data_IF_281849995755
#
_entry.id   IF_281849995755
#
_cell.length_a   1.000
_cell.length_b   1.000
_cell.length_c   1.000
_cell.angle_alpha   90.00
_cell.angle_beta   90.00
_cell.angle_gamma   90.00
#
_symmetry.space_group_name_H-M   'P 1'
#
loop_
_entity.id
_entity.type
_entity.pdbx_description
1 polymer ?
#
# COMPACT_ATOMS: atom_id res chain seq x y z
N UNK A 1 -21.50 -9.20 46.22
CA UNK A 1 -20.57 -9.19 45.51
C UNK A 1 -20.85 -9.63 43.75
N UNK A 2 -22.11 -10.22 43.75
CA UNK A 2 -22.86 -10.18 42.20
C UNK A 2 -22.95 -9.05 41.32
N UNK A 3 -23.39 -7.62 42.45
CA UNK A 3 -23.63 -6.66 41.66
C UNK A 3 -22.44 -5.95 41.08
N UNK A 4 -21.44 -6.00 41.76
CA UNK A 4 -20.09 -4.82 41.10
C UNK A 4 -19.49 -5.68 39.75
N UNK A 5 -19.72 -7.54 40.12
CA UNK A 5 -19.56 -8.06 38.66
C UNK A 5 -20.42 -7.54 37.37
N UNK A 6 -21.66 -7.53 37.86
CA UNK A 6 -22.58 -7.10 36.72
C UNK A 6 -22.69 -5.52 36.25
N UNK A 7 -21.83 -4.63 37.15
CA UNK A 7 -22.05 -2.87 36.84
C UNK A 7 -20.35 -3.11 36.04
N UNK A 8 -19.67 -3.86 36.28
CA UNK A 8 -18.25 -3.91 35.15
C UNK A 8 -18.62 -4.87 33.82
N UNK A 9 -19.16 -5.81 33.99
CA UNK A 9 -19.61 -6.25 32.59
C UNK A 9 -20.09 -5.58 31.57
N UNK A 10 -21.50 -4.48 32.44
CA UNK A 10 -22.24 -3.40 31.28
C UNK A 10 -21.12 -2.48 31.11
N UNK A 11 -19.96 -2.31 31.84
CA UNK A 11 -19.33 -0.72 31.28
C UNK A 11 -18.37 -1.45 30.46
N UNK A 12 -18.02 -2.83 30.77
CA UNK A 12 -16.74 -3.32 29.68
C UNK A 12 -17.70 -3.62 28.34
N UNK A 13 -18.76 -4.19 28.03
CA UNK A 13 -19.71 -4.05 26.82
C UNK A 13 -19.78 -2.52 25.93
N UNK A 14 -19.70 -1.34 26.72
CA UNK A 14 -19.73 -0.63 26.14
C UNK A 14 -18.40 0.45 25.52
N UNK A 15 -17.61 -0.50 26.16
CA UNK A 15 -15.63 0.20 25.96
C UNK A 15 -15.00 -0.10 25.20
N UNK A 16 -15.36 -1.98 25.03
CA UNK A 16 -14.82 -2.80 23.74
C UNK A 16 -14.97 -1.95 22.81
N UNK A 17 -16.17 -1.95 22.00
CA UNK A 17 -17.03 -1.42 21.01
C UNK A 17 -16.03 0.08 20.69
N UNK A 18 -15.68 1.16 21.64
CA UNK A 18 -15.41 1.91 21.28
C UNK A 18 -14.08 2.11 21.45
N UNK A 19 -13.44 1.25 22.06
CA UNK A 19 -11.81 1.43 21.95
C UNK A 19 -11.33 0.32 20.43
N UNK A 20 -11.99 -0.28 20.26
CA UNK A 20 -11.49 -1.02 19.20
C UNK A 20 -11.83 0.28 17.86
N UNK A 21 -12.74 0.86 17.86
CA UNK A 21 -12.76 2.14 16.85
C UNK A 21 -11.69 3.33 16.95
N UNK A 22 -11.54 3.65 18.12
CA UNK A 22 -9.99 4.65 18.61
C UNK A 22 -8.80 3.84 17.98
N UNK A 23 -8.78 2.76 18.57
CA UNK A 23 -7.40 2.19 17.87
C UNK A 23 -7.17 1.99 16.60
N UNK A 24 -8.55 1.52 15.42
CA UNK A 24 -8.18 2.09 14.37
C UNK A 24 -8.44 2.78 13.75
N UNK A 25 -8.81 4.24 14.77
CA UNK A 25 -8.83 5.20 13.86
C UNK A 25 -7.16 5.70 14.35
N UNK A 26 -6.44 5.21 15.61
CA UNK A 26 -4.87 5.36 15.15
C UNK A 26 -4.43 4.86 14.38
N UNK A 27 -4.32 3.86 13.56
CA UNK A 27 -3.99 2.94 12.69
C UNK A 27 -3.93 3.91 11.58
N UNK A 28 -5.03 4.06 11.10
CA UNK A 28 -5.39 5.35 10.40
C UNK A 28 -4.62 6.68 10.25
N UNK A 29 -4.29 7.33 11.16
CA UNK A 29 -3.73 8.44 11.49
C UNK A 29 -1.94 7.92 10.88
N UNK A 30 -1.59 7.12 12.19
CA UNK A 30 -0.11 6.48 11.94
C UNK A 30 0.39 6.16 10.19
N UNK A 31 -0.66 5.37 9.88
CA UNK A 31 -0.66 5.06 8.46
C UNK A 31 -0.87 6.45 7.30
N UNK A 32 -1.50 7.37 7.43
CA UNK A 32 -1.56 8.04 6.78
C UNK A 32 -0.20 9.40 6.85
N UNK A 33 0.21 9.28 8.05
CA UNK A 33 1.54 9.76 7.89
C UNK A 33 2.63 9.03 7.61
N UNK A 34 2.84 7.89 8.11
CA UNK A 34 3.93 7.08 7.19
C UNK A 34 3.93 7.55 5.71
N UNK A 35 2.44 7.43 5.08
CA UNK A 35 2.31 7.60 3.26
C UNK A 35 2.94 9.04 3.29
N UNK A 36 2.87 10.22 4.16
CA UNK A 36 3.75 11.71 4.12
C UNK A 36 4.93 11.60 4.37
N UNK A 37 5.72 10.60 4.93
CA UNK A 37 7.40 10.24 5.54
C UNK A 37 7.63 9.59 4.24
N UNK A 38 6.85 8.65 3.88
CA UNK A 38 7.33 8.13 2.31
C UNK A 38 7.11 9.11 0.51
N UNK A 39 6.41 10.46 0.68
CA UNK A 39 5.85 11.16 -0.21
C UNK A 39 7.03 11.93 0.03
N UNK A 40 7.60 12.20 1.68
CA UNK A 40 8.54 13.21 1.73
C UNK A 40 10.16 12.80 0.77
N UNK A 41 9.98 11.46 1.20
CA UNK A 41 11.22 11.20 0.59
C UNK A 41 11.17 11.13 -0.62
N UNK A 42 10.32 10.84 -1.56
CA UNK A 42 9.43 10.90 -3.17
C UNK A 42 10.45 12.64 -3.26
N UNK A 43 9.66 13.68 -2.48
CA UNK A 43 9.95 14.82 -3.24
C UNK A 43 10.89 15.51 -2.95
N UNK A 44 12.02 15.32 -2.06
CA UNK A 44 13.23 15.29 -1.68
C UNK A 44 14.02 14.64 -3.22
N UNK A 45 13.76 13.38 -3.36
CA UNK A 45 14.45 13.03 -4.51
C UNK A 45 14.37 13.78 -6.06
N UNK A 46 12.84 14.29 -5.99
CA UNK A 46 12.07 15.02 -6.73
C UNK A 46 12.42 16.25 -7.14
N UNK A 47 12.87 17.11 -5.91
CA UNK A 47 13.80 18.11 -6.02
C UNK A 47 15.03 18.66 -6.06
N UNK A 48 15.62 17.45 -5.83
CA UNK A 48 17.24 16.74 -6.55
C UNK A 48 17.52 16.48 -8.42
N UNK A 49 16.18 16.41 -9.01
CA UNK A 49 16.29 15.47 -10.29
C UNK A 49 15.23 16.23 -10.78
N UNK A 50 14.87 17.12 -11.25
CA UNK A 50 14.09 18.19 -11.73
C UNK A 50 12.27 18.22 -12.03
N UNK A 51 12.30 17.81 -10.32
CA UNK A 51 11.15 17.41 -10.58
C UNK A 51 10.52 16.07 -10.74
N UNK A 52 11.21 14.34 -11.11
CA UNK A 52 11.17 13.81 -11.77
C UNK A 52 11.53 12.21 -10.74
N UNK A 53 10.32 11.65 -10.78
CA UNK A 53 9.99 10.41 -9.74
C UNK A 53 11.11 9.63 -9.97
N UNK A 54 11.81 8.50 -8.68
CA UNK A 54 12.11 7.48 -9.00
C UNK A 54 11.51 5.72 -9.66
N UNK A 55 11.52 6.69 -10.99
CA UNK A 55 10.58 5.29 -11.91
C UNK A 55 11.34 3.73 -11.52
N UNK A 56 10.14 3.21 -11.35
CA UNK A 56 10.16 1.37 -10.99
C UNK A 56 10.97 0.85 -12.47
N UNK A 57 11.96 -0.11 -12.82
CA UNK A 57 12.41 -0.88 -13.91
C UNK A 57 11.11 -1.88 -14.14
N UNK A 58 10.71 -2.21 -12.96
CA UNK A 58 9.97 -4.04 -12.64
C UNK A 58 8.68 -3.03 -12.80
N UNK A 59 7.92 -3.66 -13.70
CA UNK A 59 6.60 -3.91 -13.92
C UNK A 59 5.85 -4.75 -13.67
N UNK A 60 4.88 -5.19 -12.53
CA UNK A 60 4.21 -5.95 -12.01
C UNK A 60 2.95 -5.41 -11.00
N UNK A 61 2.48 -6.28 -9.45
CA UNK A 61 1.81 -4.98 -9.09
C UNK A 61 2.03 -3.82 -8.88
N UNK A 62 0.95 -2.89 -8.14
CA UNK A 62 0.97 -1.03 -7.87
C UNK A 62 2.12 -1.31 -6.73
N UNK A 63 2.17 -2.47 -5.60
CA UNK A 63 2.69 -2.50 -4.83
C UNK A 63 4.48 -3.33 -4.94
N UNK A 64 4.50 -3.38 -6.42
CA UNK A 64 5.41 -4.53 -6.33
C UNK A 64 6.79 -2.85 -6.26
N UNK A 65 7.53 -2.72 -5.80
CA UNK A 65 8.75 -1.97 -6.16
C UNK A 65 9.97 -2.33 -5.99
N UNK A 66 10.66 -1.18 -7.15
CA UNK A 66 12.00 -1.74 -7.38
C UNK A 66 13.19 -1.95 -5.83
N UNK A 67 14.10 -2.44 -5.66
CA UNK A 67 14.81 -1.94 -4.31
C UNK A 67 15.58 -0.41 -4.23
N UNK A 68 16.16 -0.36 -5.19
CA UNK A 68 16.45 1.21 -5.35
C UNK A 68 15.50 2.37 -5.44
N UNK A 69 14.05 2.48 -5.30
CA UNK A 69 13.19 2.96 -5.19
C UNK A 69 13.15 3.53 -3.76
N UNK A 70 13.03 2.01 -3.09
CA UNK A 70 13.20 2.29 -1.63
C UNK A 70 13.85 2.50 -1.10
N UNK A 71 15.25 2.75 -1.52
CA UNK A 71 16.61 2.45 -0.90
C UNK A 71 16.71 4.36 -1.17
N UNK A 72 16.52 4.71 -2.04
CA UNK A 72 16.60 6.63 -2.17
C UNK A 72 15.45 6.99 -0.94
N UNK A 73 14.25 6.49 -0.68
CA UNK A 73 13.04 6.93 0.42
C UNK A 73 13.85 6.22 1.84
N UNK A 74 14.67 5.52 1.94
CA UNK A 74 15.47 5.38 3.06
C UNK A 74 16.43 6.46 3.31
N UNK A 75 17.43 6.34 2.42
CA UNK A 75 18.43 7.44 2.15
C UNK A 75 17.97 8.87 2.77
N UNK A 76 17.04 9.28 1.87
CA UNK A 76 16.51 10.87 1.86
C UNK A 76 15.73 11.32 3.15
N UNK A 77 14.83 10.28 4.08
CA UNK A 77 13.68 10.58 4.69
C UNK A 77 12.99 10.02 5.37
N UNK A 78 13.28 8.59 4.92
CA UNK A 78 12.85 7.05 5.84
C UNK A 78 13.82 6.47 6.59
N UNK A 79 13.21 7.00 7.90
CA UNK A 79 14.34 6.35 9.07
C UNK A 79 14.27 4.95 9.12
N UNK A 80 13.33 4.24 8.81
CA UNK A 80 12.95 2.82 9.15
C UNK A 80 12.34 1.89 8.05
N UNK A 81 12.06 1.17 7.71
CA UNK A 81 11.33 -0.19 6.97
C UNK A 81 9.88 0.27 6.75
N UNK A 82 9.74 0.46 8.47
CA UNK A 82 8.28 0.24 9.08
C UNK A 82 7.27 1.51 8.02
N UNK A 83 8.02 2.32 7.75
CA UNK A 83 7.12 3.43 7.09
C UNK A 83 6.41 2.51 5.91
N UNK A 84 6.50 1.62 5.06
CA UNK A 84 6.76 1.21 3.97
C UNK A 84 5.30 0.32 4.06
N UNK A 85 4.26 0.40 5.42
CA UNK A 85 2.96 -0.80 5.34
C UNK A 85 2.15 0.01 6.48
N UNK A 86 1.06 -0.40 6.25
CA UNK A 86 -0.14 0.19 7.45
C UNK A 86 0.08 -0.62 8.33
N UNK A 87 -0.23 -0.33 9.58
CA UNK A 87 0.08 -1.10 10.86
C UNK A 87 -1.31 -2.08 10.82
N UNK A 88 -2.25 -1.60 9.95
CA UNK A 88 -3.35 -2.73 10.05
C UNK A 88 -2.80 -4.14 9.23
N UNK A 89 -1.42 -4.06 8.79
CA UNK A 89 -1.40 -5.64 8.26
C UNK A 89 0.20 -5.49 8.42
N UNK A 90 0.86 -5.51 10.04
CA UNK A 90 1.89 -5.49 10.05
C UNK A 90 3.11 -6.97 9.84
N UNK A 91 2.93 -7.41 9.35
CA UNK A 91 3.37 -9.00 8.49
C UNK A 91 4.01 -8.42 7.39
N UNK A 92 3.71 -7.58 6.39
CA UNK A 92 4.26 -6.87 5.12
C UNK A 92 5.41 -6.35 5.81
N UNK A 93 5.86 -6.23 6.71
CA UNK A 93 7.20 -5.95 7.57
C UNK A 93 7.75 -7.33 7.24
N UNK A 94 7.33 -8.51 6.73
CA UNK A 94 8.45 -9.58 6.96
C UNK A 94 9.12 -9.89 5.98
N UNK A 95 10.21 -10.68 6.07
CA UNK A 95 11.73 -10.49 5.39
C UNK A 95 11.32 -11.05 3.48
N UNK A 96 10.67 -12.18 3.89
CA UNK A 96 9.98 -12.60 2.73
C UNK A 96 9.42 -11.40 1.77
N UNK A 97 8.76 -10.60 1.98
CA UNK A 97 8.28 -9.45 1.41
C UNK A 97 9.49 -8.58 0.82
N UNK A 98 9.75 -8.27 2.11
CA UNK A 98 11.26 -7.47 1.86
C UNK A 98 12.05 -7.82 0.54
N UNK A 99 12.23 -8.97 0.54
CA UNK A 99 13.18 -9.60 -0.26
C UNK A 99 12.56 -10.71 -1.12
N UNK A 100 11.00 -10.11 -1.53
CA UNK A 100 10.20 -11.25 -2.69
C UNK A 100 12.02 -11.69 -3.95
N UNK A 101 12.08 -10.49 -4.43
CA UNK A 101 13.13 -11.13 -5.98
C UNK A 101 14.10 -12.25 -5.39
N UNK A 102 14.41 -12.50 -4.20
CA UNK A 102 15.61 -13.47 -4.06
C UNK A 102 14.79 -14.67 -3.85
N UNK A 103 13.45 -14.74 -4.16
CA UNK A 103 13.12 -16.32 -4.55
C UNK A 103 13.03 -17.20 -2.52
N UNK A 104 13.02 -16.52 -1.50
CA UNK A 104 13.15 -17.15 0.18
C UNK A 104 11.96 -17.37 0.08
N UNK A 105 12.38 -19.20 1.08
CA UNK A 105 11.06 -19.94 1.38
C UNK A 105 9.65 -19.26 2.66
N UNK A 106 8.55 -19.57 2.47
CA UNK A 106 7.63 -19.12 3.43
C UNK A 106 8.53 -19.35 5.14
N UNK A 107 8.42 -18.79 5.70
CA UNK A 107 8.38 -19.06 6.83
C UNK A 107 10.22 -18.92 7.26
N UNK A 108 10.99 -18.01 6.29
CA UNK A 108 12.24 -17.76 6.89
C UNK A 108 12.18 -16.74 7.55
N UNK A 109 13.28 -16.92 8.66
CA UNK A 109 13.30 -16.08 9.82
C UNK A 109 13.86 -14.63 9.21
N UNK A 110 13.46 -13.42 10.24
CA UNK A 110 14.34 -12.18 9.92
C UNK A 110 15.88 -12.46 10.21
N UNK A 111 16.26 -12.80 10.97
CA UNK A 111 17.80 -13.30 11.49
C UNK A 111 18.44 -14.18 10.31
N UNK A 112 17.94 -14.15 8.59
CA UNK A 112 18.26 -14.86 7.55
C UNK A 112 19.56 -14.29 7.22
N UNK A 113 20.77 -14.71 7.52
CA UNK A 113 22.22 -14.34 7.38
C UNK A 113 22.64 -14.20 5.45
N UNK A 114 21.64 -13.71 4.76
CA UNK A 114 21.88 -13.23 3.65
C UNK A 114 21.98 -12.18 3.50
N UNK A 115 22.94 -11.60 3.03
CA UNK A 115 22.49 -9.61 2.84
C UNK A 115 22.22 -9.89 1.23
N UNK A 116 21.22 -8.34 1.60
CA UNK A 116 21.12 -8.27 0.11
C UNK A 116 21.64 -7.85 -1.23
N UNK A 117 21.37 -8.12 -1.82
CA UNK A 117 22.23 -7.93 -3.00
C UNK A 117 22.82 -6.19 -2.69
N UNK A 118 24.22 -5.90 -3.58
CA UNK A 118 24.58 -4.39 -2.77
C UNK A 118 24.56 -3.46 -4.53
N UNK A 119 24.88 -4.42 -5.33
CA UNK A 119 25.40 -4.01 -6.79
C UNK A 119 23.49 -3.08 -7.30
N UNK A 120 23.61 -1.84 -7.45
CA UNK A 120 22.84 -1.13 -8.25
C UNK A 120 21.86 -1.74 -9.52
N UNK A 121 22.69 -2.11 -10.14
CA UNK A 121 22.19 -2.81 -11.58
C UNK A 121 21.29 -3.76 -10.89
N UNK A 122 21.74 -4.56 -10.35
CA UNK A 122 20.68 -6.22 -9.85
C UNK A 122 19.64 -5.58 -8.80
N UNK A 123 20.18 -4.50 -7.78
CA UNK A 123 18.79 -3.86 -7.55
C UNK A 123 17.66 -3.24 -8.03
N UNK A 124 18.27 -2.82 -9.61
CA UNK A 124 16.80 -2.35 -10.00
C UNK A 124 15.64 -3.27 -10.69
N UNK A 125 16.18 -4.18 -10.96
CA UNK A 125 15.79 -5.31 -11.67
C UNK A 125 14.99 -6.76 -10.25
N UNK A 126 15.61 -6.24 -9.28
CA UNK A 126 14.47 -6.81 -7.94
C UNK A 126 13.37 -5.68 -7.61
N UNK A 127 12.75 -6.51 -7.50
CA UNK A 127 11.55 -6.15 -6.48
C UNK A 127 10.71 -6.09 -4.88
N UNK A 128 10.66 -5.55 -4.07
CA UNK A 128 10.18 -5.84 -2.84
C UNK A 128 8.38 -5.54 -2.91
N UNK A 129 7.46 -6.24 -2.10
CA UNK A 129 6.53 -6.12 -2.27
C UNK A 129 6.00 -5.32 -0.80
N UNK A 130 5.34 -4.17 -0.97
CA UNK A 130 4.88 -3.02 0.29
C UNK A 130 3.68 -2.99 0.18
N UNK A 131 3.49 -2.36 1.41
CA UNK A 131 1.99 -1.97 2.05
C UNK A 131 1.31 -0.84 1.39
N UNK A 132 1.55 -0.50 0.67
CA UNK A 132 0.93 0.62 -0.35
C UNK A 132 0.61 0.50 -1.71
N UNK A 133 0.16 0.57 -3.03
CA UNK A 133 0.10 1.34 -4.03
C UNK A 133 0.66 2.12 -3.94
N UNK A 134 1.25 2.21 -5.38
CA UNK A 134 2.42 2.83 -5.89
C UNK A 134 1.79 3.28 -7.64
N UNK A 135 1.42 4.97 -7.03
CA UNK A 135 1.04 5.51 -8.87
C UNK A 135 2.20 5.86 -9.78
N UNK A 136 3.28 5.34 -9.09
CA UNK A 136 4.65 6.27 -10.03
C UNK A 136 4.56 5.09 -11.52
N UNK A 137 4.89 5.69 -12.50
CA UNK A 137 5.18 5.18 -14.00
C UNK A 137 6.38 4.33 -13.52
N UNK A 138 6.40 3.32 -14.75
CA UNK A 138 7.77 2.67 -15.06
C UNK A 138 8.92 3.24 -15.95
N UNK A 139 9.88 2.79 -16.00
CA UNK A 139 11.33 3.41 -16.99
C UNK A 139 10.59 3.46 -18.16
N UNK A 140 10.21 2.34 -18.44
CA UNK A 140 9.32 1.75 -20.01
C UNK A 140 8.15 2.50 -20.30
N UNK A 141 7.57 3.16 -19.15
CA UNK A 141 5.78 2.97 -19.08
C UNK A 141 5.09 2.23 -19.08
N UNK A 142 4.30 2.27 -17.75
CA UNK A 142 3.17 1.16 -17.27
C UNK A 142 2.08 1.09 -18.72
N UNK A 143 1.58 0.06 -19.01
CA UNK A 143 0.48 -0.11 -20.04
C UNK A 143 -0.65 -0.20 -19.63
N UNK A 144 -1.00 0.47 -20.18
CA UNK A 144 -2.49 0.84 -19.75
C UNK A 144 -2.99 2.05 -18.51
N UNK A 145 -3.35 3.15 -18.56
CA UNK A 145 -3.63 4.03 -17.43
C UNK A 145 -4.65 3.19 -16.30
N UNK A 146 -4.53 3.91 -15.73
CA UNK A 146 -5.75 3.16 -14.21
C UNK A 146 -7.28 3.42 -14.45
N UNK A 147 -8.27 2.24 -14.42
CA UNK A 147 -9.76 2.84 -14.74
C UNK A 147 -10.01 3.62 -13.97
N UNK A 148 -10.94 4.65 -14.84
CA UNK A 148 -11.87 5.72 -14.20
C UNK A 148 -13.02 5.89 -14.60
N UNK A 149 -14.24 4.24 -14.86
CA UNK A 149 -15.50 4.58 -15.53
C UNK A 149 -16.18 5.87 -15.00
N UNK A 150 -16.10 6.57 -16.21
CA UNK A 150 -17.58 7.99 -15.71
C UNK A 150 -16.55 9.22 -15.22
N UNK A 151 -15.47 8.69 -15.24
CA UNK A 151 -14.61 10.05 -14.58
C UNK A 151 -12.97 10.94 -15.45
N UNK A 152 -12.77 11.25 -15.27
CA UNK A 152 -11.09 11.99 -15.70
C UNK A 152 -10.14 10.90 -15.96
N UNK A 153 -9.55 10.73 -16.93
CA UNK A 153 -8.48 9.53 -16.99
C UNK A 153 -7.86 9.90 -16.31
N UNK A 154 -7.36 8.86 -15.37
CA UNK A 154 -6.32 8.62 -14.69
C UNK A 154 -4.80 8.29 -15.62
N UNK A 155 -3.98 9.06 -14.70
CA UNK A 155 -2.41 9.31 -15.55
C UNK A 155 -1.45 8.13 -14.45
N UNK A 156 -0.24 8.11 -14.75
CA UNK A 156 0.87 7.47 -13.89
C UNK A 156 1.95 8.67 -13.73
N UNK A 157 2.24 9.17 -12.66
CA UNK A 157 3.04 9.58 -12.34
C UNK A 157 4.65 9.53 -12.42
N UNK A 158 4.97 10.33 -13.29
CA UNK A 158 6.41 10.43 -14.15
C UNK A 158 7.15 11.46 -13.37
N UNK A 159 6.55 12.63 -12.88
CA UNK A 159 7.03 13.88 -12.19
C UNK A 159 5.95 14.63 -11.35
N UNK A 160 6.65 14.87 -9.93
CA UNK A 160 5.78 15.84 -9.65
C UNK A 160 5.61 17.46 -9.74
N UNK A 161 5.78 17.92 -10.90
CA UNK A 161 5.85 19.01 -11.63
C UNK A 161 5.40 18.80 -13.11
N UNK A 162 5.31 17.99 -13.21
CA UNK A 162 4.64 17.71 -14.49
C UNK A 162 3.59 16.75 -15.24
N UNK A 163 2.61 17.10 -13.81
CA UNK A 163 1.20 16.46 -14.19
C UNK A 163 0.00 16.96 -14.91
N UNK A 164 -0.76 16.43 -15.74
CA UNK A 164 -1.83 16.75 -16.98
C UNK A 164 -2.68 17.75 -15.94
N UNK A 165 -3.06 16.38 -14.55
CA UNK A 165 -4.09 17.03 -13.73
C UNK A 165 -3.51 18.30 -13.08
N UNK A 166 -4.07 19.18 -11.98
CA UNK A 166 -3.79 19.63 -11.11
C UNK A 166 -3.21 18.62 -10.06
N UNK A 167 -2.15 19.19 -9.07
CA UNK A 167 -1.23 18.20 -8.10
C UNK A 167 -2.43 17.90 -7.34
N UNK A 168 -3.54 18.25 -6.51
CA UNK A 168 -3.97 18.15 -5.52
C UNK A 168 -4.71 17.38 -6.45
N UNK A 169 -5.40 16.49 -7.27
CA UNK A 169 -6.31 15.76 -7.52
C UNK A 169 -5.75 14.05 -8.34
N UNK A 170 -4.22 14.42 -8.45
CA UNK A 170 -3.19 12.91 -8.84
C UNK A 170 -3.08 12.51 -7.56
N UNK A 171 -3.14 10.95 -7.61
CA UNK A 171 -2.96 10.02 -6.08
C UNK A 171 -1.68 9.84 -6.61
N UNK A 172 -1.09 9.67 -5.97
CA UNK A 172 0.61 9.38 -5.50
C UNK A 172 0.82 7.99 -5.04
N UNK A 173 0.54 7.83 -3.48
CA UNK A 173 0.38 6.49 -3.16
C UNK A 173 -0.55 6.33 -2.13
N UNK A 174 -1.27 4.85 -2.23
CA UNK A 174 -2.39 4.52 -1.32
C UNK A 174 -2.07 3.68 -0.47
N UNK A 175 -3.19 3.52 0.62
CA UNK A 175 -2.95 1.96 1.24
C UNK A 175 -3.91 1.31 0.76
N UNK A 176 -3.10 0.06 0.59
CA UNK A 176 -3.74 -1.44 -0.17
C UNK A 176 -5.11 -1.56 0.17
N UNK A 177 -5.75 -2.01 -0.87
CA UNK A 177 -7.42 -2.08 -0.66
C UNK A 177 -7.44 -2.61 -1.92
N UNK A 178 -7.34 -4.51 -1.65
CA UNK A 178 -7.34 -5.18 -2.75
C UNK A 178 -8.63 -6.31 -2.71
N UNK A 179 -9.35 -7.09 -3.50
CA UNK A 179 -10.23 -7.99 -3.29
C UNK A 179 -9.70 -9.04 -4.65
N UNK A 180 -10.58 -10.28 -4.27
CA UNK A 180 -10.68 -11.34 -5.13
C UNK A 180 -11.53 -11.06 -6.05
N UNK A 181 -12.39 -9.98 -6.33
CA UNK A 181 -13.23 -9.47 -7.30
C UNK A 181 -13.69 -8.52 -7.65
N UNK A 182 -14.45 -8.17 -8.64
CA UNK A 182 -14.81 -6.95 -9.06
C UNK A 182 -16.31 -6.50 -8.55
N UNK A 183 -16.96 -6.95 -8.22
CA UNK A 183 -18.27 -6.82 -7.37
C UNK A 183 -18.05 -5.83 -6.00
N UNK A 184 -18.17 -4.78 -5.70
CA UNK A 184 -18.03 -4.07 -4.04
C UNK A 184 -19.22 -5.14 -3.10
N UNK A 185 -20.22 -5.77 -3.60
CA UNK A 185 -20.62 -6.65 -2.12
C UNK A 185 -20.45 -7.91 -2.50
N UNK A 186 -20.04 -8.36 -3.63
CA UNK A 186 -19.86 -9.70 -2.97
C UNK A 186 -18.53 -10.32 -2.78
N UNK A 187 -17.37 -9.59 -3.38
CA UNK A 187 -16.08 -9.83 -3.31
C UNK A 187 -15.30 -9.80 -1.58
N UNK A 188 -14.33 -10.86 -1.36
CA UNK A 188 -13.78 -10.69 -0.26
C UNK A 188 -12.35 -9.93 -0.42
N UNK A 189 -12.26 -9.06 0.63
CA UNK A 189 -11.22 -8.26 1.01
C UNK A 189 -9.93 -8.77 1.61
N UNK A 190 -10.39 -10.24 2.46
CA UNK A 190 -9.06 -11.09 2.63
C UNK A 190 -8.42 -12.05 1.75
N UNK A 191 -8.81 -11.97 0.37
CA UNK A 191 -8.89 -12.80 -0.10
C UNK A 191 -8.48 -12.47 -1.61
N UNK A 192 -7.64 -11.92 -2.26
CA UNK A 192 -6.97 -10.77 -2.82
C UNK A 192 -5.56 -11.91 -3.12
N UNK A 193 -5.93 -13.15 -4.69
CA UNK A 193 -4.56 -13.76 -4.85
C UNK A 193 -4.26 -13.10 -6.07
N UNK A 194 -2.37 -12.86 -5.60
CA UNK A 194 -1.76 -11.99 -6.46
C UNK A 194 -0.52 -13.08 -6.49
N UNK A 195 0.87 -12.39 -6.84
CA UNK A 195 2.16 -13.50 -6.77
C UNK A 195 2.45 -13.65 -5.24
N UNK A 196 2.11 -13.19 -4.20
CA UNK A 196 2.73 -13.97 -2.77
C UNK A 196 1.39 -15.06 -2.88
N UNK A 197 0.04 -15.08 -3.60
CA UNK A 197 -0.22 -16.42 -3.13
C UNK A 197 0.10 -17.60 -4.17
N UNK A 198 0.74 -17.25 -5.61
CA UNK A 198 0.93 -18.26 -6.47
C UNK A 198 2.17 -18.67 -5.60
N UNK A 199 3.08 -18.28 -4.70
CA UNK A 199 4.31 -18.39 -4.40
C UNK A 199 4.10 -19.03 -3.21
N UNK A 200 3.57 -18.00 -2.08
CA UNK A 200 3.83 -18.88 -0.77
C UNK A 200 2.20 -19.34 0.12
N UNK A 201 1.33 -19.32 -1.30
CA UNK A 201 -0.59 -19.79 -0.61
C UNK A 201 -0.42 -18.58 0.26
N UNK A 202 0.13 -16.98 0.69
CA UNK A 202 -0.50 -16.42 1.21
C UNK A 202 -1.39 -15.19 0.50
N UNK A 203 -2.48 -15.03 0.62
CA UNK A 203 -3.09 -13.81 0.25
C UNK A 203 -2.69 -12.22 0.75
N UNK A 204 -3.21 -11.65 -0.32
CA UNK A 204 -2.76 -9.72 -0.20
C UNK A 204 -3.54 -9.55 0.92
N UNK A 205 -3.63 -8.67 1.84
CA UNK A 205 -4.79 -8.63 2.71
C UNK A 205 -5.35 -6.98 2.62
N UNK A 206 -5.98 -6.65 2.68
CA UNK A 206 -6.76 -5.04 2.63
C UNK A 206 -6.19 -3.98 3.55
N UNK A 207 -5.97 -3.01 3.96
CA UNK A 207 -5.97 -2.64 4.71
C UNK A 207 -7.17 -2.13 5.73
N UNK A 208 -7.20 -1.38 6.84
CA UNK A 208 -8.61 -1.20 7.26
C UNK A 208 -9.65 -1.81 7.25
N UNK A 209 -9.78 -3.28 7.49
CA UNK A 209 -10.78 -3.81 7.10
C UNK A 209 -11.93 -3.33 8.23
N UNK A 210 -13.04 -3.30 8.40
CA UNK A 210 -14.10 -3.62 9.31
C UNK A 210 -14.69 -5.00 9.14
N UNK A 211 -15.00 -5.36 10.63
CA UNK A 211 -15.59 -7.09 11.01
C UNK A 211 -14.69 -7.85 10.03
N UNK A 212 -13.93 -7.80 9.81
CA UNK A 212 -12.61 -8.99 9.12
C UNK A 212 -13.01 -9.01 7.54
N UNK A 213 -13.77 -8.53 6.86
CA UNK A 213 -14.36 -8.47 5.45
C UNK A 213 -13.96 -7.71 4.60
N UNK A 214 -14.60 -6.22 5.03
CA UNK A 214 -15.16 -4.96 4.51
C UNK A 214 -14.11 -3.95 4.46
N UNK A 215 -13.73 -3.23 3.48
CA UNK A 215 -12.91 -2.10 3.99
C UNK A 215 -13.66 -0.83 4.54
N UNK A 216 -12.89 0.03 5.19
CA UNK A 216 -13.72 1.12 5.87
C UNK A 216 -12.67 2.13 5.11
N UNK A 217 -11.88 1.92 4.30
CA UNK A 217 -11.40 3.19 3.28
C UNK A 217 -9.77 2.97 3.17
N UNK A 218 -9.07 3.99 2.31
CA UNK A 218 -8.17 4.17 2.20
C UNK A 218 -7.60 5.35 2.44
N UNK A 219 -6.30 5.93 2.86
CA UNK A 219 -5.50 6.97 3.14
C UNK A 219 -4.68 6.80 1.21
N UNK A 220 -4.73 8.09 0.86
CA UNK A 220 -4.04 8.37 -0.31
C UNK A 220 -3.35 9.66 -0.18
N UNK A 221 -2.45 9.59 -0.59
CA UNK A 221 -1.33 10.77 -0.55
C UNK A 221 -0.75 11.22 -2.39
N UNK A 222 -1.51 12.48 -2.19
CA UNK A 222 -1.57 13.00 -3.89
C UNK A 222 -0.33 13.95 -4.08
N UNK A 223 0.10 14.57 -5.56
CA UNK A 223 1.38 14.82 -5.45
C UNK A 223 1.78 15.72 -5.21
N UNK A 224 0.91 16.96 -4.45
CA UNK A 224 1.06 18.38 -3.64
C UNK A 224 1.76 17.70 -2.64
N UNK A 225 1.30 16.04 -1.87
CA UNK A 225 2.08 16.48 -0.87
C UNK A 225 1.10 15.96 0.36
N UNK A 226 -0.39 16.87 0.15
CA UNK A 226 -1.42 16.23 1.32
C UNK A 226 -1.80 14.80 1.32
N UNK A 227 -2.38 14.22 2.84
CA UNK A 227 -3.12 12.69 2.61
C UNK A 227 -4.51 13.22 2.67
N UNK A 228 -5.24 12.68 2.04
CA UNK A 228 -6.76 11.96 2.38
C UNK A 228 -7.44 10.86 2.80
N UNK A 229 -8.50 10.79 3.84
CA UNK A 229 -8.73 9.39 3.80
C UNK A 229 -10.29 9.56 2.64
N UNK A 230 -9.84 8.24 1.86
CA UNK A 230 -11.31 8.20 1.27
C UNK A 230 -12.03 6.74 1.66
N UNK A 231 -13.08 7.26 2.05
CA UNK A 231 -14.22 6.14 2.34
C UNK A 231 -14.35 5.38 1.51
N UNK A 232 -14.23 3.44 1.73
CA UNK A 232 -14.52 2.54 1.11
C UNK A 232 -15.95 3.12 -0.26
N UNK A 233 -17.41 3.41 0.63
CA UNK A 233 -18.15 3.69 -0.74
C UNK A 233 -17.84 4.70 -1.34
N UNK A 234 -16.84 5.55 -1.70
CA UNK A 234 -16.13 6.53 -2.30
C UNK A 234 -15.31 6.06 -3.44
N UNK A 235 -14.99 5.20 -2.91
CA UNK A 235 -13.62 4.62 -3.76
C UNK A 235 -13.96 3.66 -5.30
N UNK A 236 -13.55 3.38 -6.33
CA UNK A 236 -14.07 2.91 -7.51
C UNK A 236 -12.82 1.63 -7.32
N UNK A 237 -13.59 0.27 -8.04
CA UNK A 237 -12.46 -0.63 -9.04
C UNK A 237 -11.66 0.05 -10.22
N UNK A 238 -10.26 0.39 -10.25
CA UNK A 238 -9.64 1.34 -10.58
C UNK A 238 -8.66 0.17 -11.40
N UNK A 239 -8.09 -1.15 -11.49
CA UNK A 239 -7.17 -1.90 -11.51
C UNK A 239 -7.44 -3.57 -11.45
N UNK A 240 -7.25 -4.02 -12.14
CA UNK A 240 -7.38 -5.55 -12.15
C UNK A 240 -6.17 -5.79 -13.72
N UNK A 241 -5.38 -7.16 -13.05
CA UNK A 241 -4.60 -7.74 -14.60
C UNK A 241 -5.86 -7.76 -15.73
N UNK A 242 -6.03 -8.06 -16.74
CA UNK A 242 -7.45 -8.03 -17.95
C UNK A 242 -7.87 -8.88 -17.96
N UNK A 243 -6.97 -10.51 -17.78
CA UNK A 243 -7.13 -11.93 -18.31
C UNK A 243 -8.10 -12.17 -16.67
N UNK A 244 -7.72 -12.04 -15.68
CA UNK A 244 -7.81 -12.83 -14.36
C UNK A 244 -8.81 -11.93 -13.45
N UNK A 245 -9.43 -11.13 -13.43
CA UNK A 245 -10.60 -10.79 -12.51
C UNK A 245 -9.95 -10.64 -10.72
N UNK A 246 -8.48 -11.03 -10.30
CA UNK A 246 -8.66 -11.14 -9.13
C UNK A 246 -6.04 -10.99 -9.77
N UNK A 247 -5.99 -10.31 -8.63
CA UNK A 247 -6.52 -9.37 -7.62
C UNK A 247 -7.11 -7.85 -8.01
N UNK A 248 -8.10 -7.72 -7.83
CA UNK A 248 -8.85 -6.36 -7.89
C UNK A 248 -7.97 -4.80 -7.06
N UNK A 249 -7.90 -3.62 -7.81
CA UNK A 249 -7.30 -2.53 -6.67
C UNK A 249 -8.54 -1.96 -6.59
N UNK A 250 -8.93 -0.82 -5.22
CA UNK A 250 -9.62 -0.02 -5.43
C UNK A 250 -8.96 1.21 -4.52
N UNK A 251 -9.72 2.58 -5.25
CA UNK A 251 -9.04 3.60 -4.38
C UNK A 251 -10.37 4.98 -5.14
#
# INVERSE_FOLDING_TARGET
MLVVIAVIAVLMGILLPALSAAREHGRRVVCGQNEKNTGLGLFLYANDYDGKLPLNEVDRWLFDVSYWTTDIVLKTGAFDRHIFYCPSWRQRDDIIFWRYGENLAAGTPESYDRPEPQATATRKDYHRILGYFWFIDTVAGRAHPPMNPGGPDKEWVRSVVKTHTAPAQVELIADVTASNGPDRSLADFTKATGGCWSRWQVYDRTSHLKKSTVPTGTNILFVDGHVQWRKFDEMKHRWFWQAYGNPCFWW
#
